data_IF_248020225625
#
_entry.id   IF_248020225625
#
_cell.length_a   1.000
_cell.length_b   1.000
_cell.length_c   1.000
_cell.angle_alpha   90.00
_cell.angle_beta   90.00
_cell.angle_gamma   90.00
#
_symmetry.space_group_name_H-M   'P 1'
#
loop_
_entity.id
_entity.type
_entity.pdbx_description
1 polymer ?
#
# COMPACT_ATOMS: atom_id res chain seq x y z
N UNK A 1 -4.05 -34.56 33.76
CA UNK A 1 -4.88 -33.45 33.64
C UNK A 1 -6.30 -34.43 33.62
N UNK A 2 -7.39 -34.41 32.88
CA UNK A 2 -8.65 -35.12 32.50
C UNK A 2 -8.50 -36.64 32.95
N UNK A 3 -7.87 -37.21 32.63
CA UNK A 3 -6.92 -38.86 33.12
C UNK A 3 -7.17 -39.19 34.95
N UNK A 4 -6.50 -37.72 35.40
CA UNK A 4 -6.07 -37.75 36.63
C UNK A 4 -7.13 -37.89 37.56
N UNK A 5 -8.11 -36.60 37.33
CA UNK A 5 -9.66 -36.40 37.91
C UNK A 5 -10.29 -37.54 38.13
N UNK A 6 -10.64 -38.44 36.72
CA UNK A 6 -11.50 -39.72 36.89
C UNK A 6 -10.65 -40.59 37.35
N UNK A 7 -9.23 -41.00 37.34
CA UNK A 7 -8.50 -42.01 38.16
C UNK A 7 -8.23 -41.71 39.65
N UNK A 8 -8.98 -40.77 39.91
CA UNK A 8 -9.10 -39.72 41.62
C UNK A 8 -7.56 -39.60 41.90
N UNK A 9 -6.33 -39.24 41.07
CA UNK A 9 -5.06 -38.85 41.09
C UNK A 9 -5.12 -37.74 41.44
N UNK A 10 -6.25 -36.84 41.34
CA UNK A 10 -5.86 -35.26 41.82
C UNK A 10 -7.46 -35.06 42.01
N UNK A 11 -7.79 -34.04 42.77
CA UNK A 11 -8.81 -33.33 43.41
C UNK A 11 -9.54 -32.63 43.01
N UNK A 12 -8.94 -31.89 42.39
CA UNK A 12 -9.06 -30.51 41.53
C UNK A 12 -8.11 -30.39 40.76
N UNK A 13 -8.57 -29.79 39.52
CA UNK A 13 -7.62 -28.98 38.41
C UNK A 13 -8.30 -27.68 38.11
N UNK A 14 -7.20 -26.49 38.63
CA UNK A 14 -7.19 -25.39 38.33
C UNK A 14 -6.20 -25.08 37.03
N UNK A 15 -7.07 -24.77 36.10
CA UNK A 15 -5.87 -24.65 34.75
C UNK A 15 -6.73 -24.06 33.72
N UNK A 16 -6.16 -23.29 32.91
CA UNK A 16 -6.81 -23.27 31.46
C UNK A 16 -7.34 -24.03 30.72
N UNK A 17 -8.46 -24.26 31.42
CA UNK A 17 -9.14 -25.48 30.54
C UNK A 17 -10.29 -25.14 29.96
N UNK A 18 -10.71 -25.50 28.47
CA UNK A 18 -11.65 -25.78 27.66
C UNK A 18 -12.81 -26.49 27.91
N UNK A 19 -14.09 -25.90 28.23
CA UNK A 19 -15.28 -26.82 28.84
C UNK A 19 -15.97 -27.42 27.19
N UNK A 20 -15.88 -28.66 27.28
CA UNK A 20 -16.00 -29.18 25.85
C UNK A 20 -17.67 -30.55 25.89
N UNK A 21 -18.11 -30.63 25.18
CA UNK A 21 -19.04 -31.65 25.44
C UNK A 21 -18.29 -33.33 26.05
N UNK A 22 -17.02 -33.73 25.41
CA UNK A 22 -16.55 -34.54 25.72
C UNK A 22 -15.91 -34.97 26.77
N UNK A 23 -15.45 -33.83 27.44
CA UNK A 23 -14.83 -33.93 28.66
C UNK A 23 -16.16 -33.76 29.78
N UNK A 24 -17.00 -32.99 29.58
CA UNK A 24 -18.42 -32.55 30.65
C UNK A 24 -19.21 -34.23 30.62
N UNK A 25 -18.82 -35.13 30.00
CA UNK A 25 -18.86 -36.48 30.17
C UNK A 25 -18.86 -37.01 31.09
N UNK A 26 -17.39 -36.91 31.42
CA UNK A 26 -16.13 -37.87 32.55
C UNK A 26 -15.65 -37.03 33.39
N UNK A 27 -15.85 -35.27 33.43
CA UNK A 27 -15.68 -34.41 34.21
C UNK A 27 -17.02 -33.63 34.77
N UNK A 28 -16.88 -33.36 36.36
CA UNK A 28 -18.16 -31.66 36.21
C UNK A 28 -17.26 -30.31 35.98
N UNK A 29 -17.59 -29.65 35.45
CA UNK A 29 -17.01 -28.17 35.78
C UNK A 29 -18.21 -27.07 36.30
N UNK A 30 -17.11 -26.44 36.71
CA UNK A 30 -17.68 -25.42 37.15
C UNK A 30 -18.33 -23.83 36.13
N UNK A 31 -19.52 -23.22 36.54
CA UNK A 31 -19.09 -21.76 35.71
C UNK A 31 -18.04 -21.01 35.04
N UNK A 32 -18.32 -20.96 33.67
CA UNK A 32 -17.34 -20.36 33.20
C UNK A 32 -16.55 -18.85 33.31
N UNK A 33 -15.54 -18.65 34.04
CA UNK A 33 -15.29 -17.31 34.58
C UNK A 33 -14.81 -16.18 33.23
N UNK A 34 -14.54 -16.84 32.10
CA UNK A 34 -13.64 -16.24 31.20
C UNK A 34 -14.54 -16.75 29.50
N UNK A 35 -14.74 -15.44 28.51
CA UNK A 35 -15.51 -16.57 27.25
C UNK A 35 -14.33 -15.81 26.75
N UNK A 36 -13.76 -17.03 25.84
CA UNK A 36 -12.43 -16.78 24.82
C UNK A 36 -13.25 -17.87 23.71
N UNK A 37 -12.65 -17.48 22.63
CA UNK A 37 -13.37 -17.65 21.28
C UNK A 37 -11.89 -18.52 20.26
N UNK A 38 -11.70 -18.91 19.37
CA UNK A 38 -10.97 -19.50 18.42
C UNK A 38 -10.51 -18.13 17.46
N UNK A 39 -8.87 -17.89 17.52
CA UNK A 39 -8.74 -16.45 16.88
C UNK A 39 -7.50 -16.87 15.79
N UNK A 40 -7.34 -16.42 14.82
CA UNK A 40 -6.31 -16.40 14.17
C UNK A 40 -5.07 -15.81 14.27
N UNK A 41 -3.73 -16.06 14.74
CA UNK A 41 -2.43 -15.27 14.82
C UNK A 41 -1.26 -15.47 13.75
N UNK A 42 -1.30 -14.41 13.15
CA UNK A 42 -0.31 -14.71 12.18
C UNK A 42 1.24 -13.12 12.36
N UNK A 43 1.83 -13.35 12.07
CA UNK A 43 2.80 -12.47 11.42
C UNK A 43 2.52 -11.47 10.30
N UNK A 44 2.62 -10.05 11.45
CA UNK A 44 2.48 -8.76 10.87
C UNK A 44 3.44 -9.00 10.01
N UNK A 45 2.74 -9.02 8.24
CA UNK A 45 3.34 -9.20 7.33
C UNK A 45 4.73 -7.54 7.18
N UNK A 46 5.78 -7.85 6.76
CA UNK A 46 7.18 -6.81 6.88
C UNK A 46 6.54 -6.19 5.59
N UNK A 47 6.26 -4.73 6.10
CA UNK A 47 5.89 -3.91 4.78
C UNK A 47 6.71 -4.22 4.35
N UNK A 48 6.36 -3.93 2.18
CA UNK A 48 7.36 -3.54 1.54
C UNK A 48 7.82 -2.59 1.71
N UNK A 49 9.04 -2.11 1.90
CA UNK A 49 10.00 -0.91 2.03
C UNK A 49 9.98 -0.30 0.51
N UNK A 50 8.87 0.93 0.90
CA UNK A 50 9.19 1.94 -0.24
C UNK A 50 10.40 1.82 -1.47
N UNK A 51 10.68 1.85 -2.08
CA UNK A 51 11.76 1.70 -3.15
C UNK A 51 12.36 3.32 -3.21
N UNK A 52 13.59 3.71 -3.30
CA UNK A 52 14.17 4.97 -3.98
C UNK A 52 12.80 6.01 -5.26
N UNK A 53 12.36 4.69 -5.77
CA UNK A 53 11.54 5.42 -6.81
C UNK A 53 10.11 5.31 -6.30
N UNK A 54 9.42 5.23 -5.49
CA UNK A 54 7.88 4.93 -4.70
C UNK A 54 6.97 6.71 -5.19
N UNK A 55 7.82 7.58 -4.94
CA UNK A 55 7.32 9.07 -5.46
C UNK A 55 6.90 8.93 -6.95
N UNK A 56 7.23 8.01 -7.70
CA UNK A 56 6.56 8.08 -8.88
C UNK A 56 5.67 6.86 -9.53
N UNK A 57 5.50 6.01 -8.44
CA UNK A 57 4.29 5.05 -8.41
C UNK A 57 2.79 5.37 -8.69
N UNK A 58 2.41 6.36 -8.07
CA UNK A 58 1.46 7.07 -8.16
C UNK A 58 0.66 7.31 -9.43
N UNK A 59 1.63 7.44 -10.50
CA UNK A 59 0.86 7.32 -11.95
C UNK A 59 2.11 6.63 -12.62
N UNK A 60 1.53 5.78 -14.08
CA UNK A 60 2.39 5.11 -14.72
C UNK A 60 3.25 5.44 -15.15
N UNK A 61 3.97 4.69 -15.27
CA UNK A 61 5.22 4.95 -16.24
C UNK A 61 4.89 5.48 -18.11
N UNK A 62 3.75 5.32 -18.36
CA UNK A 62 3.57 5.38 -19.88
C UNK A 62 2.74 7.34 -19.86
N UNK A 63 2.14 7.06 -18.23
CA UNK A 63 1.89 8.97 -18.79
C UNK A 63 3.00 9.71 -18.60
N UNK A 64 3.84 9.50 -17.81
CA UNK A 64 5.20 10.13 -17.42
C UNK A 64 6.14 10.32 -19.11
N UNK A 65 6.30 8.90 -19.81
CA UNK A 65 6.24 9.52 -21.20
C UNK A 65 5.24 10.41 -21.75
N UNK A 66 4.28 10.29 -21.92
CA UNK A 66 3.49 11.09 -22.33
C UNK A 66 3.47 12.44 -21.68
N UNK A 67 3.76 12.92 -20.92
CA UNK A 67 4.09 14.19 -19.76
C UNK A 67 4.91 14.80 -21.14
N UNK A 68 5.98 14.16 -20.94
CA UNK A 68 7.67 14.39 -21.45
C UNK A 68 7.53 14.47 -23.27
N UNK A 69 6.18 13.98 -23.64
CA UNK A 69 6.67 14.67 -24.91
C UNK A 69 5.39 16.23 -25.42
N UNK A 70 4.48 15.83 -24.82
CA UNK A 70 3.79 17.11 -24.62
C UNK A 70 4.41 18.13 -24.32
N UNK A 71 5.30 17.89 -22.91
CA UNK A 71 6.50 19.36 -22.85
C UNK A 71 7.35 19.75 -24.23
N UNK A 72 8.09 18.63 -24.93
CA UNK A 72 9.13 18.88 -26.08
C UNK A 72 7.92 19.48 -27.09
N UNK A 73 6.41 19.26 -27.49
CA UNK A 73 5.86 19.75 -28.21
C UNK A 73 5.38 20.92 -27.83
N UNK A 74 5.22 21.16 -26.93
CA UNK A 74 4.79 22.96 -26.38
C UNK A 74 5.58 23.60 -26.43
N UNK A 75 7.00 23.05 -25.80
CA UNK A 75 8.25 24.10 -26.10
C UNK A 75 8.54 24.47 -27.67
N UNK A 76 8.41 23.13 -28.49
CA UNK A 76 8.58 23.39 -29.78
C UNK A 76 7.39 24.56 -30.69
N UNK A 77 6.38 24.44 -30.06
CA UNK A 77 4.88 25.04 -30.66
C UNK A 77 5.23 26.61 -30.21
N UNK A 78 6.07 26.86 -28.99
CA UNK A 78 5.99 28.13 -28.52
C UNK A 78 7.24 28.79 -29.21
N UNK A 79 8.40 28.02 -29.84
CA UNK A 79 9.54 28.83 -30.26
C UNK A 79 9.22 28.93 -31.58
N UNK A 80 8.51 27.97 -32.44
CA UNK A 80 7.54 28.07 -33.80
C UNK A 80 7.00 29.45 -33.81
N UNK A 81 6.17 29.77 -32.70
CA UNK A 81 5.42 31.16 -32.40
C UNK A 81 5.59 32.34 -32.39
N UNK A 82 6.97 31.89 -31.54
CA UNK A 82 7.67 32.89 -31.08
C UNK A 82 8.52 33.92 -32.19
N UNK A 83 8.90 32.83 -33.13
CA UNK A 83 9.40 33.29 -34.50
C UNK A 83 9.29 33.88 -35.65
N UNK A 84 7.75 33.46 -35.68
CA UNK A 84 6.66 33.86 -36.60
C UNK A 84 6.46 35.25 -36.31
N UNK A 85 5.64 35.31 -35.38
CA UNK A 85 5.57 36.79 -34.27
C UNK A 85 6.19 37.93 -34.19
N UNK A 86 6.28 38.67 -35.05
CA UNK A 86 7.10 39.92 -35.29
C UNK A 86 7.14 41.19 -34.00
N UNK A 87 5.92 40.40 -33.30
CA UNK A 87 5.10 41.15 -32.11
C UNK A 87 6.09 40.67 -30.86
N UNK A 88 7.25 39.59 -30.94
CA UNK A 88 7.68 38.99 -29.61
C UNK A 88 9.20 40.40 -29.92
N UNK A 89 8.99 40.29 -31.37
CA UNK A 89 10.45 41.31 -31.52
C UNK A 89 10.64 42.70 -30.53
N UNK A 90 11.12 42.34 -29.74
CA UNK A 90 11.52 44.05 -28.64
C UNK A 90 12.85 44.59 -29.24
N UNK A 91 12.98 46.16 -29.15
CA UNK A 91 14.08 47.04 -29.64
C UNK A 91 14.77 47.19 -28.18
N UNK A 92 15.86 46.48 -27.77
CA UNK A 92 16.70 46.27 -26.21
C UNK A 92 16.88 48.01 -25.48
N UNK A 93 16.80 49.17 -26.36
CA UNK A 93 17.18 50.14 -26.34
C UNK A 93 15.92 51.45 -26.53
N UNK A 94 15.01 51.68 -26.10
CA UNK A 94 14.03 51.82 -26.19
C UNK A 94 14.37 53.76 -26.12
N UNK A 95 15.53 54.42 -25.56
CA UNK A 95 15.76 55.54 -25.85
C UNK A 95 16.51 55.86 -27.39
N UNK A 96 16.48 55.19 -28.48
CA UNK A 96 17.61 55.09 -30.00
C UNK A 96 16.43 54.76 -30.51
N UNK A 97 15.44 55.15 -31.28
CA UNK A 97 14.99 55.02 -31.98
C UNK A 97 15.57 54.39 -34.13
N UNK A 98 16.67 54.77 -33.84
CA UNK A 98 17.50 54.07 -35.18
C UNK A 98 18.13 52.84 -35.01
N UNK A 99 17.94 52.00 -33.79
CA UNK A 99 18.86 50.83 -33.88
C UNK A 99 17.50 49.88 -34.26
N UNK A 100 18.10 49.01 -35.14
CA UNK A 100 17.44 47.46 -35.94
C UNK A 100 17.56 46.96 -35.26
N UNK A 101 18.29 46.62 -33.89
CA UNK A 101 18.40 45.58 -33.21
C UNK A 101 17.38 44.77 -32.64
N UNK A 102 16.42 44.09 -33.05
CA UNK A 102 15.63 43.33 -32.41
C UNK A 102 15.50 42.37 -32.11
N UNK A 103 15.61 41.94 -30.51
CA UNK A 103 15.36 40.69 -29.44
C UNK A 103 14.40 40.31 -29.35
N UNK A 104 14.78 38.78 -29.54
CA UNK A 104 13.07 37.46 -29.14
C UNK A 104 14.38 36.88 -27.97
N UNK A 105 13.71 37.02 -27.02
CA UNK A 105 13.62 36.22 -25.85
C UNK A 105 13.74 34.89 -25.20
N UNK A 106 12.75 34.32 -25.94
CA UNK A 106 12.49 33.05 -26.36
C UNK A 106 13.15 32.42 -27.63
N UNK A 107 14.31 31.85 -27.12
CA UNK A 107 15.08 30.91 -28.00
C UNK A 107 14.90 29.64 -27.31
N UNK A 108 15.45 28.71 -28.31
CA UNK A 108 14.71 27.30 -28.17
C UNK A 108 14.84 26.95 -26.32
N UNK A 109 16.02 26.85 -25.87
CA UNK A 109 16.83 26.71 -24.17
C UNK A 109 15.62 27.51 -23.74
N UNK A 110 15.06 28.95 -23.79
CA UNK A 110 14.25 29.54 -22.88
C UNK A 110 13.18 29.29 -22.75
N UNK A 111 12.40 28.78 -24.19
CA UNK A 111 11.30 27.89 -24.08
C UNK A 111 11.16 27.03 -23.56
N UNK A 112 11.96 25.66 -23.04
CA UNK A 112 11.74 24.70 -22.66
C UNK A 112 11.98 25.24 -20.84
N UNK A 113 12.83 26.38 -20.67
CA UNK A 113 12.36 26.80 -19.16
C UNK A 113 11.37 27.21 -18.99
N UNK A 114 10.87 28.06 -19.75
CA UNK A 114 8.95 28.44 -19.53
C UNK A 114 8.50 27.12 -19.33
N UNK A 115 8.43 26.33 -20.33
CA UNK A 115 7.81 25.18 -20.22
C UNK A 115 7.68 24.13 -18.14
N UNK A 116 8.81 24.21 -18.22
CA UNK A 116 9.99 23.93 -16.94
C UNK A 116 9.36 24.75 -15.52
N UNK A 117 9.56 26.07 -15.46
CA UNK A 117 9.09 26.83 -14.66
C UNK A 117 7.29 26.86 -14.61
N UNK A 118 6.41 26.68 -15.04
CA UNK A 118 4.90 26.13 -15.39
C UNK A 118 4.73 24.84 -14.90
N UNK A 119 6.12 24.08 -14.92
CA UNK A 119 5.38 22.48 -14.54
C UNK A 119 5.69 22.64 -12.79
N UNK A 120 6.96 22.95 -12.52
CA UNK A 120 7.14 23.05 -10.89
C UNK A 120 6.59 24.28 -10.86
N UNK A 121 5.41 25.19 -10.55
CA UNK A 121 4.60 26.07 -10.22
C UNK A 121 5.72 26.93 -10.33
N UNK A 122 6.56 27.55 -10.54
CA UNK A 122 7.46 28.62 -10.20
C UNK A 122 7.57 29.83 -10.93
N UNK A 123 6.77 29.78 -12.26
CA UNK A 123 6.63 30.81 -12.97
C UNK A 123 7.83 31.08 -13.64
N UNK A 124 8.60 31.54 -14.44
CA UNK A 124 9.43 31.92 -15.54
C UNK A 124 9.54 33.81 -15.97
N UNK A 125 11.08 34.34 -15.20
CA UNK A 125 11.10 35.29 -15.95
C UNK A 125 10.69 36.03 -17.23
N UNK A 126 10.74 34.70 -18.33
CA UNK A 126 9.86 34.86 -19.68
C UNK A 126 8.50 35.39 -19.52
N UNK A 127 8.20 36.43 -19.49
CA UNK A 127 6.67 36.69 -20.13
C UNK A 127 6.45 37.04 -21.44
N UNK A 128 5.76 35.75 -21.98
CA UNK A 128 5.33 36.13 -23.18
C UNK A 128 4.21 37.67 -23.53
N UNK A 129 4.88 38.02 -24.44
CA UNK A 129 4.11 39.63 -24.75
C UNK A 129 2.84 39.73 -26.13
N UNK A 130 3.01 38.39 -27.25
CA UNK A 130 1.94 38.12 -28.29
C UNK A 130 0.77 37.45 -27.72
N UNK A 131 -0.39 38.00 -27.87
CA UNK A 131 -1.27 37.35 -27.50
C UNK A 131 -1.86 35.74 -28.00
N UNK A 132 -0.83 35.52 -29.00
CA UNK A 132 -1.24 33.76 -29.83
C UNK A 132 -0.50 33.43 -28.34
N UNK A 133 1.28 33.63 -28.08
CA UNK A 133 1.78 32.93 -27.14
C UNK A 133 1.75 32.70 -25.57
N UNK A 134 0.80 33.83 -25.32
CA UNK A 134 -0.56 34.06 -23.88
C UNK A 134 -1.46 32.64 -24.34
N UNK A 135 -2.05 32.46 -25.27
CA UNK A 135 -3.14 31.47 -25.04
C UNK A 135 -2.71 30.49 -24.81
N UNK A 136 -1.67 29.77 -25.48
CA UNK A 136 -0.45 28.65 -25.50
C UNK A 136 -0.23 28.18 -24.01
N UNK A 137 0.37 29.86 -24.08
CA UNK A 137 1.07 29.44 -22.08
C UNK A 137 -0.27 28.98 -21.09
N UNK A 138 -1.24 29.84 -21.62
CA UNK A 138 -2.80 29.46 -20.64
C UNK A 138 -2.82 28.14 -20.58
N UNK A 139 -3.46 27.47 -21.85
CA UNK A 139 -3.90 26.08 -22.28
C UNK A 139 -2.80 25.53 -21.45
N UNK A 140 -1.60 25.78 -21.46
CA UNK A 140 -0.05 24.66 -20.69
C UNK A 140 -0.30 24.69 -19.55
N UNK A 141 -1.02 26.05 -18.74
CA UNK A 141 -0.52 26.23 -17.50
C UNK A 141 -2.13 25.47 -16.74
N UNK A 142 -3.09 25.35 -17.39
CA UNK A 142 -4.08 25.16 -17.16
C UNK A 142 -3.81 23.32 -17.16
N UNK A 143 -3.14 22.79 -18.73
CA UNK A 143 -2.92 21.62 -18.11
C UNK A 143 -1.87 20.82 -17.47
N UNK A 144 -1.03 21.92 -16.74
CA UNK A 144 -0.37 21.39 -15.71
C UNK A 144 -1.26 21.49 -14.34
N UNK A 145 -2.52 22.15 -14.21
CA UNK A 145 -2.39 22.09 -13.01
C UNK A 145 -3.63 21.26 -12.67
N UNK A 146 -4.48 20.15 -13.37
CA UNK A 146 -4.95 19.13 -14.17
C UNK A 146 -3.97 18.20 -13.32
N UNK A 147 -2.92 17.69 -14.22
CA UNK A 147 -1.71 16.80 -14.01
C UNK A 147 -1.24 16.98 -12.49
N UNK A 148 -0.75 18.31 -11.81
CA UNK A 148 -0.30 18.17 -10.38
C UNK A 148 -1.04 17.83 -9.78
N UNK A 149 -2.47 18.15 -9.77
CA UNK A 149 -3.21 17.91 -8.92
C UNK A 149 -4.32 16.63 -9.10
N UNK A 150 -4.19 15.96 -9.90
CA UNK A 150 -4.77 14.26 -10.18
C UNK A 150 -3.51 13.77 -9.40
N UNK A 151 -2.26 14.20 -10.18
CA UNK A 151 -0.97 13.40 -9.09
C UNK A 151 -1.14 13.69 -7.73
N UNK A 152 -1.31 15.14 -7.06
CA UNK A 152 -1.60 14.76 -5.99
C UNK A 152 -2.21 14.21 -4.86
N UNK A 153 -3.44 14.15 -5.71
CA UNK A 153 -5.24 13.26 -5.43
C UNK A 153 -4.24 11.84 -5.76
N UNK A 154 -3.90 11.05 -6.30
CA UNK A 154 -3.12 9.81 -6.36
C UNK A 154 -2.34 9.40 -5.70
N UNK A 155 -1.48 9.89 -5.66
CA UNK A 155 -0.21 9.84 -3.97
C UNK A 155 -1.16 10.15 -2.80
N UNK A 156 -2.04 10.70 -2.33
CA UNK A 156 -3.24 10.89 -1.37
C UNK A 156 -3.32 9.52 -1.37
N UNK A 157 -4.13 9.21 -2.17
CA UNK A 157 -4.83 7.77 -2.60
C UNK A 157 -4.06 6.60 -1.77
N UNK A 158 -2.85 6.67 -2.70
CA UNK A 158 -1.60 5.38 -2.32
C UNK A 158 -1.21 5.34 -1.12
N UNK A 159 -1.26 6.68 -0.42
CA UNK A 159 -0.63 7.03 1.28
C UNK A 159 -1.73 5.91 2.26
N UNK A 160 -3.14 6.19 1.70
CA UNK A 160 -4.06 5.88 2.73
C UNK A 160 -4.27 4.26 2.24
N UNK A 161 -3.86 3.69 1.05
CA UNK A 161 -4.16 2.46 0.54
C UNK A 161 -2.94 1.08 1.31
N UNK A 162 -1.93 1.88 1.50
CA UNK A 162 -1.07 0.63 1.65
C UNK A 162 -1.43 0.20 3.63
N UNK A 163 -2.47 0.66 4.43
CA UNK A 163 -3.08 0.07 5.43
C UNK A 163 -4.30 -0.44 5.85
N UNK A 164 -4.58 -0.82 4.54
CA UNK A 164 -6.24 -1.14 4.69
C UNK A 164 -5.82 -2.75 4.38
N UNK A 165 -5.05 -3.34 3.74
CA UNK A 165 -5.09 -5.19 3.48
C UNK A 165 -4.28 -5.83 4.48
N UNK A 166 -5.36 -6.22 5.60
CA UNK A 166 -5.26 -7.93 5.96
C UNK A 166 -4.91 -9.14 4.91
N UNK A 167 -3.88 -10.22 4.75
CA UNK A 167 -3.98 -10.37 3.82
C UNK A 167 -5.05 -11.62 4.16
N UNK A 168 -5.58 -12.11 5.45
CA UNK A 168 -6.54 -13.07 5.83
C UNK A 168 -7.53 -12.07 7.19
N UNK A 169 -8.74 -12.27 6.64
CA UNK A 169 -9.60 -11.96 7.72
C UNK A 169 -10.53 -13.01 8.19
N UNK A 170 -10.76 -14.19 7.27
CA UNK A 170 -11.14 -15.34 7.43
C UNK A 170 -10.98 -16.82 7.46
N UNK A 171 -11.73 -17.69 8.75
CA UNK A 171 -10.88 -19.07 8.01
C UNK A 171 -11.03 -19.63 6.71
N UNK A 172 -12.35 -19.18 6.08
CA UNK A 172 -12.47 -19.55 4.66
C UNK A 172 -11.46 -19.09 3.76
N UNK A 173 -10.55 -17.46 3.95
CA UNK A 173 -9.87 -17.17 3.22
C UNK A 173 -8.34 -18.30 2.97
N UNK A 174 -8.49 -18.67 4.27
CA UNK A 174 -7.14 -19.47 5.02
C UNK A 174 -7.82 -20.77 4.20
N UNK A 175 -8.62 -21.24 4.06
CA UNK A 175 -9.30 -23.04 3.30
C UNK A 175 -9.00 -22.29 1.67
N UNK A 176 -9.17 -21.64 0.88
CA UNK A 176 -9.33 -21.17 -0.33
C UNK A 176 -7.57 -20.99 -0.75
N UNK A 177 -7.10 -20.57 0.35
CA UNK A 177 -5.73 -20.43 -0.24
C UNK A 177 -4.55 -21.35 -0.05
N UNK A 178 -3.21 -21.51 -0.96
CA UNK A 178 -2.85 -22.93 -0.44
C UNK A 178 -1.31 -22.08 -0.10
N UNK A 179 -0.88 -21.07 0.30
CA UNK A 179 0.18 -20.19 0.18
C UNK A 179 1.03 -20.31 1.13
N UNK A 180 0.07 -19.99 2.53
CA UNK A 180 0.27 -19.68 3.71
C UNK A 180 -0.42 -20.86 4.48
N UNK A 181 0.79 -21.68 5.25
CA UNK A 181 0.63 -22.95 6.08
C UNK A 181 -0.25 -22.59 7.81
N UNK A 182 -0.92 -23.06 8.04
CA UNK A 182 -1.66 -23.14 9.19
C UNK A 182 -1.82 -24.09 9.98
N UNK A 183 -1.82 -24.47 11.20
CA UNK A 183 -2.58 -25.26 11.71
C UNK A 183 -3.13 -25.43 13.50
N UNK A 184 -3.22 -26.31 14.27
CA UNK A 184 -3.58 -26.24 15.37
C UNK A 184 -2.91 -26.74 16.37
N UNK A 185 -2.76 -26.14 18.04
CA UNK A 185 -2.17 -27.51 18.73
C UNK A 185 -2.28 -28.74 18.70
N UNK A 186 -1.61 -29.71 18.45
CA UNK A 186 -1.75 -30.93 18.90
C UNK A 186 -2.51 -31.53 20.32
N UNK A 187 -3.13 -32.15 20.20
CA UNK A 187 -4.56 -32.37 21.07
C UNK A 187 -5.23 -31.23 22.03
N UNK A 188 -5.18 -30.49 21.39
CA UNK A 188 -6.15 -29.22 22.00
C UNK A 188 -7.18 -29.28 21.39
N UNK A 189 -8.56 -28.90 22.53
CA UNK A 189 -9.53 -28.68 21.55
C UNK A 189 -10.02 -28.29 20.85
N UNK A 190 -9.42 -27.60 20.44
CA UNK A 190 -9.43 -26.62 19.11
C UNK A 190 -9.16 -27.43 17.59
N UNK A 191 -8.46 -28.65 18.00
CA UNK A 191 -8.45 -29.66 17.08
C UNK A 191 -9.41 -30.67 17.48
N UNK A 192 -9.93 -30.70 18.58
CA UNK A 192 -10.78 -32.17 18.38
C UNK A 192 -11.96 -31.34 18.10
N UNK A 193 -12.71 -29.97 18.14
CA UNK A 193 -13.45 -29.05 17.95
C UNK A 193 -13.94 -29.23 16.17
N UNK A 194 -12.20 -29.09 15.27
CA UNK A 194 -12.36 -28.63 14.27
C UNK A 194 -12.81 -30.29 13.27
N UNK A 195 -12.32 -31.55 14.10
CA UNK A 195 -12.65 -33.20 13.71
C UNK A 195 -14.14 -33.28 14.15
N UNK A 196 -14.31 -32.71 14.76
CA UNK A 196 -15.82 -33.14 15.08
C UNK A 196 -16.92 -32.14 14.28
N UNK A 197 -16.37 -31.29 13.94
CA UNK A 197 -17.47 -30.41 13.07
C UNK A 197 -17.82 -30.43 11.76
N UNK A 198 -19.12 -30.65 11.24
CA UNK A 198 -19.42 -31.14 10.08
C UNK A 198 -19.63 -30.33 9.51
N UNK A 199 -19.25 -28.91 9.13
CA UNK A 199 -19.46 -27.57 8.58
C UNK A 199 -18.82 -28.02 6.82
N UNK A 200 -19.09 -27.66 5.76
CA UNK A 200 -18.71 -27.60 4.94
C UNK A 200 -17.32 -26.79 4.70
N UNK A 201 -17.10 -25.67 5.15
CA UNK A 201 -15.73 -24.92 5.50
C UNK A 201 -14.67 -25.74 5.94
N UNK A 202 -15.20 -26.00 7.36
CA UNK A 202 -14.27 -26.75 8.57
C UNK A 202 -13.39 -27.82 8.09
N UNK A 203 -13.88 -28.75 7.06
CA UNK A 203 -13.44 -29.94 6.20
C UNK A 203 -11.92 -29.39 5.79
N UNK A 204 -12.59 -28.84 5.17
CA UNK A 204 -11.21 -28.44 3.96
C UNK A 204 -9.93 -27.42 4.47
N UNK A 205 -10.18 -27.20 5.90
CA UNK A 205 -9.40 -26.83 6.32
C UNK A 205 -8.70 -28.41 7.25
N UNK A 206 -9.30 -28.39 7.45
CA UNK A 206 -8.45 -30.03 8.56
C UNK A 206 -7.97 -30.66 7.45
N UNK A 207 -8.03 -31.24 6.07
CA UNK A 207 -7.81 -31.93 5.08
C UNK A 207 -6.13 -31.06 4.93
N UNK A 208 -6.48 -30.32 5.20
CA UNK A 208 -5.25 -29.34 4.60
C UNK A 208 -3.84 -29.12 5.97
N UNK A 209 -3.77 -29.59 6.68
CA UNK A 209 -2.84 -29.56 8.01
C UNK A 209 -2.40 -29.56 7.87
N UNK A 210 -1.01 -28.99 7.43
CA UNK A 210 0.56 -29.13 7.00
C UNK A 210 1.72 -30.02 8.53
N UNK A 211 1.85 -30.90 8.39
CA UNK A 211 2.68 -31.41 9.45
C UNK A 211 4.06 -30.88 9.35
N UNK A 212 4.23 -29.67 8.55
CA UNK A 212 5.47 -28.63 8.98
C UNK A 212 5.16 -27.78 10.45
N UNK A 213 3.91 -27.03 9.81
CA UNK A 213 3.32 -25.97 10.39
C UNK A 213 3.55 -26.67 11.95
N UNK A 214 2.74 -27.73 12.36
CA UNK A 214 3.04 -29.13 13.42
C UNK A 214 4.58 -29.18 14.07
N UNK A 215 5.06 -29.41 13.23
CA UNK A 215 7.09 -29.17 13.22
C UNK A 215 7.50 -28.62 14.05
N UNK A 216 7.10 -26.91 12.84
CA UNK A 216 7.27 -25.57 13.51
C UNK A 216 6.88 -25.05 15.08
N UNK A 217 5.75 -25.95 15.16
CA UNK A 217 5.04 -25.11 16.69
C UNK A 217 5.79 -25.96 17.69
N UNK A 218 5.56 -27.34 17.58
CA UNK A 218 6.51 -28.25 18.55
C UNK A 218 8.31 -27.75 19.23
N UNK A 219 8.79 -27.34 17.80
CA UNK A 219 9.93 -26.15 18.61
C UNK A 219 10.53 -24.99 18.78
N UNK A 220 9.56 -24.18 18.62
CA UNK A 220 9.79 -22.74 18.41
C UNK A 220 8.69 -22.25 19.78
N UNK A 221 7.77 -22.60 20.01
CA UNK A 221 6.67 -22.71 20.98
C UNK A 221 7.07 -23.15 22.64
N UNK A 222 7.93 -24.33 22.42
CA UNK A 222 8.58 -25.36 23.59
C UNK A 222 9.75 -24.24 23.99
N UNK A 223 10.74 -23.10 22.88
CA UNK A 223 11.45 -21.93 23.23
C UNK A 223 10.40 -20.67 23.93
N UNK A 224 9.62 -20.37 23.77
CA UNK A 224 8.58 -19.26 24.00
C UNK A 224 7.80 -19.75 25.49
N UNK A 225 7.43 -20.72 25.68
CA UNK A 225 6.81 -20.81 26.76
C UNK A 225 8.16 -21.20 28.17
N UNK A 226 9.11 -22.00 27.59
CA UNK A 226 10.19 -21.59 28.66
C UNK A 226 10.56 -20.61 29.16
N UNK A 227 10.80 -19.43 27.99
CA UNK A 227 11.11 -17.88 28.47
C UNK A 227 10.07 -17.30 29.21
N UNK A 228 8.92 -17.90 29.14
CA UNK A 228 7.72 -17.14 30.34
C UNK A 228 7.69 -17.62 31.22
N UNK A 229 7.93 -18.99 31.48
CA UNK A 229 8.10 -19.44 32.77
C UNK A 229 9.42 -18.94 34.20
N UNK A 230 10.24 -18.07 32.61
CA UNK A 230 11.43 -17.75 33.72
C UNK A 230 11.72 -16.25 33.81
N UNK A 231 10.77 -15.64 34.38
CA UNK A 231 10.17 -14.40 35.33
C UNK A 231 8.93 -15.12 35.85
#
# INVERSE_FOLDING_TARGET
MVRELIDHKADLAVAPLAITYVREKVIDFSKPFMTLGISILYRKPNGTNPGVFSFLNPLSPDIWMYILLAYLGVSCVLFVIARFSPYEWYNPHPCNPDSDVVENNFTLLNSFWFGVGALMQQGSELMPKALSTRIVGGIWWFFTLIIISSYTANLAAFLTVERMESPIDSADDLAKQTKILYGVVEDGSTMTFFKVASWANHWAVRDKWSSEALWLWRNQFKLCFLMLLKI
#
